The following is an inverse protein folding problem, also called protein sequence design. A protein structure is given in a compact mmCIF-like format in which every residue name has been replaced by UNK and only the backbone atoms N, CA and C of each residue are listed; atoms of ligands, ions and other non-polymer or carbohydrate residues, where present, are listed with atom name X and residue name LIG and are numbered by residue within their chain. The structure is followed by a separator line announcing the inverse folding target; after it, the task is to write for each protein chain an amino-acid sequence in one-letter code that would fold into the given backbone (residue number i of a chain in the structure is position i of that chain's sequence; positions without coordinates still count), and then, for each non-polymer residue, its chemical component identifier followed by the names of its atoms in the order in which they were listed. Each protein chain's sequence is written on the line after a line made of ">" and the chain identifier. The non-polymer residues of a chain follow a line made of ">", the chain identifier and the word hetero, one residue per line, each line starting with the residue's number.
data_IF_345275345937
#
_entry.id   IF_345275345937
#
_cell.length_a   1.000
_cell.length_b   1.000
_cell.length_c   1.000
_cell.angle_alpha   90.00
_cell.angle_beta   90.00
_cell.angle_gamma   90.00
#
_symmetry.space_group_name_H-M   'P 1'
#
loop_
_entity.id
_entity.type
_entity.pdbx_description
1 polymer ?
#
# COMPACT_ATOMS: atom_id res chain seq x y z
N UNK A 1 -30.75 -11.89 39.27
CA UNK A 1 -29.85 -10.99 38.48
C UNK A 1 -28.26 -11.63 38.68
N UNK A 2 -27.88 -11.69 37.53
CA UNK A 2 -26.38 -12.61 37.83
C UNK A 2 -25.53 -11.06 37.80
N UNK A 3 -24.08 -11.03 38.57
CA UNK A 3 -23.51 -9.82 38.51
C UNK A 3 -22.96 -10.05 37.42
N UNK A 4 -23.30 -8.76 36.97
CA UNK A 4 -22.05 -8.13 35.50
C UNK A 4 -20.92 -7.99 36.40
N UNK A 5 -20.17 -8.37 36.11
CA UNK A 5 -18.72 -8.32 36.21
C UNK A 5 -18.07 -6.51 35.15
N UNK A 6 -18.13 -5.76 35.99
CA UNK A 6 -17.38 -4.70 34.54
C UNK A 6 -16.49 -4.73 35.24
N UNK A 7 -15.58 -4.42 33.78
CA UNK A 7 -14.04 -4.63 33.57
C UNK A 7 -13.75 -3.67 34.31
N UNK A 8 -12.59 -3.54 35.03
CA UNK A 8 -11.77 -2.66 35.68
C UNK A 8 -11.72 -1.65 35.15
N UNK A 9 -11.22 0.31 35.38
CA UNK A 9 -10.56 0.87 34.43
C UNK A 9 -9.22 0.37 34.31
N UNK A 10 -8.69 0.87 33.18
CA UNK A 10 -7.00 0.86 32.43
C UNK A 10 -6.37 1.78 33.61
N UNK A 11 -5.72 0.93 34.37
CA UNK A 11 -4.82 1.34 35.37
C UNK A 11 -3.54 2.57 34.84
N UNK A 12 -2.77 1.70 33.38
CA UNK A 12 -1.59 2.34 33.06
C UNK A 12 -1.71 2.05 31.29
N UNK A 13 -1.05 2.98 31.08
CA UNK A 13 -0.66 2.76 29.24
C UNK A 13 0.83 2.41 29.26
N UNK A 14 0.96 1.09 28.65
CA UNK A 14 2.23 0.72 28.71
C UNK A 14 2.91 1.01 26.96
N UNK A 15 4.04 1.43 27.32
CA UNK A 15 4.44 2.15 25.25
C UNK A 15 5.95 1.26 25.92
N UNK A 16 6.47 1.11 24.18
CA UNK A 16 7.79 0.79 24.61
C UNK A 16 8.74 2.03 25.22
N UNK A 17 9.95 1.95 25.05
CA UNK A 17 11.48 2.93 25.29
C UNK A 17 10.96 3.97 24.42
N UNK A 18 10.64 5.43 25.06
CA UNK A 18 10.90 6.61 24.09
C UNK A 18 12.16 6.55 22.94
N UNK A 19 11.91 7.04 21.73
CA UNK A 19 12.98 7.25 20.88
C UNK A 19 12.90 9.06 20.31
N UNK A 20 14.70 8.95 20.69
CA UNK A 20 14.86 10.19 20.71
C UNK A 20 14.82 10.86 19.56
N UNK A 21 14.54 11.61 18.61
CA UNK A 21 14.35 12.33 17.83
C UNK A 21 16.34 12.40 17.03
N UNK A 22 16.16 11.59 15.73
CA UNK A 22 17.41 11.13 15.05
C UNK A 22 17.69 12.27 13.97
N UNK A 23 18.67 13.00 13.27
CA UNK A 23 18.61 13.39 12.05
C UNK A 23 19.35 12.74 11.52
N UNK A 24 18.69 12.85 9.48
CA UNK A 24 19.85 12.02 8.99
C UNK A 24 20.66 12.62 7.93
N UNK A 25 21.40 12.95 7.38
CA UNK A 25 22.37 13.51 5.77
C UNK A 25 22.48 12.19 4.49
N UNK A 26 21.50 10.94 5.52
CA UNK A 26 21.89 9.99 4.41
C UNK A 26 20.58 8.91 4.49
N UNK A 27 19.91 9.09 3.02
CA UNK A 27 18.49 8.20 2.86
C UNK A 27 18.58 6.84 3.50
N UNK A 28 19.92 6.10 2.98
CA UNK A 28 20.02 4.48 3.73
C UNK A 28 19.98 4.31 4.86
N UNK A 29 20.92 5.21 6.02
CA UNK A 29 20.72 5.09 7.32
C UNK A 29 19.45 5.97 7.73
N UNK A 30 18.46 6.87 7.67
CA UNK A 30 17.24 7.33 7.63
C UNK A 30 16.31 5.97 7.60
N UNK A 31 16.32 5.55 6.41
CA UNK A 31 15.65 4.52 5.66
C UNK A 31 15.58 3.19 6.96
N UNK A 32 16.88 2.91 6.88
CA UNK A 32 17.19 1.96 8.43
C UNK A 32 16.74 1.95 9.83
N UNK A 33 17.18 3.30 10.01
CA UNK A 33 16.32 3.93 11.44
C UNK A 33 14.23 4.03 11.24
N UNK A 34 14.36 3.96 10.51
CA UNK A 34 12.43 3.62 10.22
C UNK A 34 12.47 2.20 10.46
N UNK A 35 12.96 1.20 9.53
CA UNK A 35 12.78 0.34 9.86
C UNK A 35 12.93 -0.24 11.22
N UNK A 36 14.36 -0.10 12.09
CA UNK A 36 14.28 -0.24 13.43
C UNK A 36 13.37 -0.11 14.20
N UNK A 37 12.96 1.15 14.26
CA UNK A 37 11.85 1.82 14.88
C UNK A 37 10.53 1.00 14.41
N UNK A 38 10.09 0.22 13.32
CA UNK A 38 8.68 0.23 13.14
C UNK A 38 8.86 -1.33 13.32
N UNK A 39 9.82 -2.23 13.14
CA UNK A 39 10.44 -3.61 13.92
C UNK A 39 9.96 -3.55 15.35
N UNK A 40 10.70 -2.36 16.05
CA UNK A 40 11.11 -2.75 17.45
C UNK A 40 9.21 -2.38 18.04
N UNK A 41 8.77 -1.57 17.47
CA UNK A 41 7.44 -1.08 17.67
C UNK A 41 6.15 -1.84 17.38
N UNK A 42 5.96 -2.25 16.65
CA UNK A 42 5.35 -3.85 16.36
C UNK A 42 5.47 -5.48 16.88
N UNK A 43 7.23 -5.45 16.99
CA UNK A 43 7.38 -6.53 18.29
C UNK A 43 6.84 -6.45 19.29
N UNK A 44 7.34 -4.92 19.86
CA UNK A 44 6.01 -4.56 21.45
C UNK A 44 4.72 -5.09 21.25
N UNK A 45 4.03 -5.06 20.29
CA UNK A 45 2.46 -5.20 19.98
C UNK A 45 2.41 -7.00 20.13
N UNK A 46 2.83 -7.40 19.19
CA UNK A 46 3.11 -8.64 19.58
C UNK A 46 3.36 -10.12 20.48
N UNK A 47 4.24 -9.13 20.72
CA UNK A 47 4.95 -9.94 22.45
C UNK A 47 4.24 -9.80 23.62
N UNK A 48 3.49 -8.37 23.24
CA UNK A 48 2.51 -7.85 24.41
C UNK A 48 1.10 -8.68 24.03
N UNK A 49 0.74 -9.04 23.08
CA UNK A 49 -0.71 -9.86 22.62
C UNK A 49 -0.56 -11.14 23.51
N UNK A 50 1.14 -12.01 22.80
CA UNK A 50 1.29 -13.46 23.61
C UNK A 50 1.32 -13.32 24.62
N UNK A 51 2.32 -12.29 25.45
CA UNK A 51 2.21 -12.36 26.67
C UNK A 51 0.83 -12.20 27.49
N UNK A 52 -0.32 -11.58 26.85
CA UNK A 52 -2.05 -11.74 27.75
C UNK A 52 -2.59 -12.78 27.25
N UNK A 53 -1.79 -13.42 26.13
CA UNK A 53 -2.80 -14.66 25.47
C UNK A 53 -2.59 -16.05 26.44
N UNK A 54 -1.05 -15.49 27.02
CA UNK A 54 -0.62 -16.62 28.08
C UNK A 54 -0.77 -16.82 29.34
N UNK A 55 -1.97 -15.44 29.90
CA UNK A 55 -2.97 -15.41 31.00
C UNK A 55 -1.75 -13.74 31.87
N UNK A 56 -1.62 -13.05 31.00
CA UNK A 56 -0.95 -11.67 31.49
C UNK A 56 -2.19 -10.56 31.89
N UNK A 57 -1.49 -9.47 32.82
CA UNK A 57 -2.38 -8.43 33.02
C UNK A 57 -2.76 -8.05 32.03
N UNK A 58 -4.73 -8.03 32.65
CA UNK A 58 -5.38 -7.27 31.54
C UNK A 58 -5.65 -6.18 32.24
N UNK A 59 -4.95 -5.59 32.99
CA UNK A 59 -5.33 -3.91 33.85
C UNK A 59 -4.68 -3.05 33.06
N UNK A 60 -3.95 -3.34 31.86
CA UNK A 60 -2.94 -2.21 31.27
C UNK A 60 -3.31 -1.96 29.74
N UNK A 61 -3.71 -1.18 29.00
CA UNK A 61 -3.47 -0.94 27.56
C UNK A 61 -1.96 -1.04 27.13
N UNK A 62 -2.09 -1.40 26.03
CA UNK A 62 -0.54 -1.48 25.32
C UNK A 62 -0.58 -0.71 23.94
N UNK A 63 0.33 0.37 23.75
CA UNK A 63 0.07 1.07 22.82
C UNK A 63 1.51 1.45 22.12
N UNK A 64 1.80 1.51 21.24
CA UNK A 64 3.59 1.78 19.59
C UNK A 64 2.60 2.97 19.11
N UNK A 65 3.32 3.28 18.79
CA UNK A 65 3.23 4.92 17.63
C UNK A 65 4.42 4.24 16.10
N UNK A 66 3.54 4.57 14.84
CA UNK A 66 4.20 4.59 13.76
C UNK A 66 5.54 5.55 13.70
N UNK A 67 6.66 5.23 13.02
CA UNK A 67 7.85 5.67 12.98
C UNK A 67 7.05 7.10 12.28
N UNK A 68 7.94 8.10 11.93
CA UNK A 68 7.86 9.51 11.45
C UNK A 68 8.63 10.24 10.93
N UNK A 69 8.85 10.43 9.22
CA UNK A 69 10.00 11.13 8.44
C UNK A 69 9.31 12.94 8.82
N UNK A 70 10.07 13.89 8.61
CA UNK A 70 9.97 15.30 9.03
C UNK A 70 10.74 15.72 8.23
N UNK A 71 10.43 16.29 7.89
CA UNK A 71 11.36 17.48 6.87
C UNK A 71 10.92 18.74 6.44
N UNK A 72 12.31 19.90 7.22
CA UNK A 72 12.33 21.25 7.14
C UNK A 72 12.89 22.01 5.79
N UNK A 73 11.92 22.62 5.26
CA UNK A 73 12.74 23.73 4.09
C UNK A 73 12.37 25.40 5.04
N UNK A 74 13.29 25.68 4.68
CA UNK A 74 13.50 27.65 4.59
C UNK A 74 13.19 28.20 3.28
N UNK A 75 13.21 27.84 2.23
CA UNK A 75 13.70 28.17 1.09
C UNK A 75 12.83 28.40 -0.50
N UNK A 76 12.13 28.98 -0.92
CA UNK A 76 11.63 28.42 -1.89
C UNK A 76 12.66 28.51 -3.28
N UNK A 77 13.71 26.85 -3.13
CA UNK A 77 14.25 26.28 -3.98
C UNK A 77 14.07 26.32 -5.60
N UNK A 78 14.87 26.92 -6.21
CA UNK A 78 14.52 26.70 -7.62
C UNK A 78 15.17 25.06 -8.13
N UNK A 79 14.37 24.27 -8.42
CA UNK A 79 14.58 23.10 -8.20
C UNK A 79 14.26 22.91 -9.55
N UNK A 80 15.17 22.08 -10.66
CA UNK A 80 15.12 21.77 -11.96
C UNK A 80 13.33 21.31 -12.02
N UNK A 81 12.56 22.03 -13.35
CA UNK A 81 11.37 22.00 -13.79
C UNK A 81 10.94 20.60 -14.52
N UNK A 82 11.69 19.87 -14.46
CA UNK A 82 11.98 18.94 -15.67
C UNK A 82 11.51 17.59 -14.39
N UNK A 83 11.46 17.72 -13.24
CA UNK A 83 11.32 16.59 -12.07
C UNK A 83 10.17 16.69 -12.21
N UNK A 84 9.39 15.75 -12.03
CA UNK A 84 7.95 15.72 -11.56
C UNK A 84 7.39 15.50 -10.24
N UNK A 85 8.57 14.31 -9.73
CA UNK A 85 8.20 14.66 -8.09
C UNK A 85 9.87 14.71 -7.38
N UNK A 86 10.01 14.30 -6.30
CA UNK A 86 11.01 14.63 -5.13
C UNK A 86 11.65 16.56 -5.13
N UNK A 87 10.34 17.05 -4.38
CA UNK A 87 10.49 18.61 -4.65
C UNK A 87 9.22 18.97 -3.59
N UNK A 88 9.22 20.09 -2.78
CA UNK A 88 8.76 21.08 -2.24
C UNK A 88 8.67 22.32 -2.84
N UNK A 89 7.72 22.66 -2.75
CA UNK A 89 7.41 24.33 -3.77
C UNK A 89 7.52 25.17 -3.00
N UNK A 90 7.21 25.19 -1.64
CA UNK A 90 7.29 26.39 -0.31
C UNK A 90 7.96 26.04 0.61
N UNK A 91 8.48 26.76 1.42
CA UNK A 91 8.95 26.82 2.94
C UNK A 91 7.71 26.26 3.69
N UNK A 92 8.45 25.47 4.69
CA UNK A 92 7.39 25.08 5.63
C UNK A 92 8.05 23.88 6.34
N UNK A 93 7.33 23.11 7.47
CA UNK A 93 7.54 21.74 7.57
C UNK A 93 6.67 21.02 7.32
N UNK A 94 7.21 19.72 6.46
CA UNK A 94 6.50 18.84 5.99
C UNK A 94 6.77 17.55 6.73
N UNK A 95 5.68 16.32 7.49
CA UNK A 95 6.19 15.16 7.56
C UNK A 95 5.11 14.51 7.17
N UNK A 96 5.61 13.03 7.23
CA UNK A 96 4.36 11.36 7.37
C UNK A 96 4.49 10.55 8.04
N UNK A 97 3.59 9.87 8.27
CA UNK A 97 3.88 8.51 9.35
C UNK A 97 4.28 7.38 8.00
N UNK A 98 5.12 6.72 8.49
CA UNK A 98 5.70 5.51 8.09
C UNK A 98 5.30 4.43 8.19
N UNK A 99 4.30 3.44 7.19
CA UNK A 99 4.55 1.72 7.47
C UNK A 99 5.52 1.05 6.31
N UNK A 100 5.87 -0.39 6.97
CA UNK A 100 6.12 -1.28 6.10
C UNK A 100 7.64 -0.85 5.62
N UNK A 101 8.40 -0.16 6.05
CA UNK A 101 9.59 0.36 5.81
C UNK A 101 10.73 -0.62 4.64
N UNK A 102 10.57 -1.84 5.34
CA UNK A 102 10.66 -3.07 4.41
C UNK A 102 9.87 -3.17 3.07
N UNK A 103 9.04 -2.86 2.92
CA UNK A 103 8.41 -3.36 1.93
C UNK A 103 8.88 -2.36 0.57
N UNK A 104 8.76 -0.83 1.31
CA UNK A 104 9.05 0.50 0.52
C UNK A 104 10.41 0.95 0.60
N UNK A 105 11.22 -0.12 1.26
CA UNK A 105 12.71 0.49 1.34
C UNK A 105 13.18 1.35 0.02
N UNK A 106 13.04 0.80 -0.97
CA UNK A 106 13.63 1.30 -2.41
C UNK A 106 13.12 2.51 -2.77
N UNK A 107 11.76 2.72 -2.40
CA UNK A 107 10.89 3.87 -2.67
C UNK A 107 11.23 4.44 -1.62
N UNK A 108 11.30 4.93 -0.51
CA UNK A 108 12.02 5.34 0.64
C UNK A 108 13.41 6.59 0.72
N UNK A 109 13.96 5.14 -0.19
CA UNK A 109 15.61 5.46 -0.01
C UNK A 109 15.82 7.04 -1.23
N UNK A 110 15.13 6.58 -2.41
CA UNK A 110 14.48 7.45 -3.74
C UNK A 110 14.28 8.92 -3.16
N UNK A 111 13.18 8.49 -2.70
CA UNK A 111 12.27 9.94 -2.55
C UNK A 111 13.35 11.07 -1.16
N UNK A 112 13.90 10.27 -0.15
CA UNK A 112 14.29 10.92 0.56
C UNK A 112 15.78 11.08 0.31
N UNK A 113 16.41 10.77 -0.65
CA UNK A 113 17.95 11.02 -1.60
C UNK A 113 17.46 12.19 -2.49
N UNK A 114 16.09 11.96 -3.14
CA UNK A 114 15.91 13.29 -4.14
C UNK A 114 15.88 14.64 -3.07
N UNK A 115 15.23 14.50 -1.90
CA UNK A 115 14.64 15.67 -1.24
C UNK A 115 15.85 16.37 -0.73
N UNK A 116 16.94 15.54 -0.30
CA UNK A 116 18.33 15.86 0.20
C UNK A 116 18.89 16.59 -0.42
N UNK A 117 19.04 15.70 -2.06
CA UNK A 117 19.68 16.20 -2.95
C UNK A 117 19.56 17.80 -3.49
N UNK A 118 17.64 18.13 -3.40
CA UNK A 118 16.89 19.03 -4.21
C UNK A 118 17.12 20.00 -3.70
N UNK A 119 17.11 19.90 -1.99
CA UNK A 119 16.44 21.06 -0.62
C UNK A 119 17.84 21.14 -0.26
N UNK A 120 19.36 20.45 -0.13
CA UNK A 120 20.20 20.38 0.45
C UNK A 120 19.71 20.37 2.47
N UNK A 121 18.56 20.08 2.66
CA UNK A 121 18.05 19.90 4.11
C UNK A 121 18.68 18.32 4.48
N UNK A 122 18.47 17.94 5.95
CA UNK A 122 18.58 16.95 6.56
C UNK A 122 17.30 16.17 6.58
N UNK A 123 17.08 14.78 6.98
CA UNK A 123 15.62 14.62 7.11
C UNK A 123 15.84 13.98 8.58
N UNK A 124 14.57 14.28 9.23
CA UNK A 124 14.37 13.81 10.62
C UNK A 124 13.62 12.26 10.84
N UNK A 125 14.05 11.31 11.57
CA UNK A 125 13.08 10.49 11.73
C UNK A 125 12.98 10.79 13.90
N UNK A 126 11.76 10.34 13.49
CA UNK A 126 11.04 10.27 14.97
C UNK A 126 10.06 8.94 15.21
N UNK A 127 9.45 9.21 16.58
CA UNK A 127 8.19 8.52 16.99
C UNK A 127 7.22 9.57 16.22
N UNK A 128 5.53 9.08 15.84
CA UNK A 128 4.47 9.58 15.27
C UNK A 128 3.68 10.11 16.51
N UNK A 129 2.40 10.26 16.34
CA UNK A 129 1.63 10.18 17.34
C UNK A 129 0.47 9.23 16.81
N UNK A 130 0.54 8.63 16.00
CA UNK A 130 -0.60 8.23 15.59
C UNK A 130 -0.34 6.77 15.74
N UNK A 131 -0.93 5.98 16.95
CA UNK A 131 -1.17 4.54 16.81
C UNK A 131 -0.92 3.63 15.74
N UNK A 132 -0.23 2.34 15.90
CA UNK A 132 -0.24 1.38 15.49
C UNK A 132 -1.42 0.61 15.81
N UNK A 133 -2.02 0.25 15.10
CA UNK A 133 -3.48 -1.28 15.10
C UNK A 133 -3.23 -2.13 15.05
N UNK A 134 -3.39 -3.05 16.36
CA UNK A 134 -2.64 -4.24 16.44
C UNK A 134 -3.00 -5.15 15.03
N UNK A 135 -3.93 -4.65 14.82
CA UNK A 135 -4.24 -5.75 13.53
C UNK A 135 -3.14 -5.68 12.27
N UNK A 136 -2.37 -4.93 12.40
CA UNK A 136 -1.43 -4.26 10.73
C UNK A 136 -0.20 -4.50 11.98
N UNK A 137 -0.01 -4.89 13.14
CA UNK A 137 1.64 -5.45 13.55
C UNK A 137 1.33 -7.15 13.27
N UNK A 138 0.70 -7.49 13.34
CA UNK A 138 0.87 -8.61 12.69
C UNK A 138 1.90 -9.08 11.32
N UNK A 139 2.45 -10.13 11.35
CA UNK A 139 3.12 -10.47 10.06
C UNK A 139 1.96 -11.12 9.01
N UNK A 140 2.08 -11.24 7.63
CA UNK A 140 1.16 -11.18 6.20
C UNK A 140 1.39 -13.17 6.70
N UNK A 141 0.23 -13.95 6.97
CA UNK A 141 -0.18 -15.26 7.34
C UNK A 141 0.06 -15.78 8.05
N UNK A 142 0.07 -14.69 9.78
CA UNK A 142 -0.47 -15.33 10.72
C UNK A 142 -1.64 -15.16 10.90
N UNK A 143 -2.36 -16.25 10.91
CA UNK A 143 -3.88 -16.55 11.51
C UNK A 143 -3.57 -15.99 13.18
N UNK A 144 -3.75 -15.21 13.74
CA UNK A 144 -4.04 -15.33 14.73
C UNK A 144 -5.11 -16.37 15.48
N UNK A 145 -4.41 -17.37 15.99
CA UNK A 145 -5.83 -18.51 16.55
C UNK A 145 -6.72 -17.91 17.47
N UNK A 146 -7.62 -18.11 16.71
CA UNK A 146 -9.05 -17.33 17.47
C UNK A 146 -9.15 -17.98 18.78
N UNK A 147 -8.67 -19.28 19.28
CA UNK A 147 -8.31 -19.96 20.56
C UNK A 147 -7.73 -19.09 21.63
N UNK A 148 -6.48 -18.12 21.27
CA UNK A 148 -5.71 -17.11 21.79
C UNK A 148 -6.58 -15.99 22.18
N UNK A 149 -7.46 -15.48 20.77
CA UNK A 149 -7.84 -14.31 21.27
C UNK A 149 -9.13 -14.49 22.37
N UNK A 150 -10.12 -15.66 22.19
CA UNK A 150 -10.78 -16.32 23.02
C UNK A 150 -10.23 -16.66 24.66
N UNK A 151 -8.74 -16.69 24.84
CA UNK A 151 -8.16 -16.28 26.33
C UNK A 151 -8.37 -15.31 26.90
N UNK A 152 -8.35 -13.94 25.89
CA UNK A 152 -8.21 -12.52 26.69
C UNK A 152 -9.86 -12.32 27.22
N UNK A 153 -9.85 -12.51 28.30
CA UNK A 153 -11.55 -11.90 29.25
C UNK A 153 -12.18 -10.30 29.25
N UNK A 154 -11.46 -9.54 28.19
CA UNK A 154 -11.49 -8.20 27.81
C UNK A 154 -11.88 -8.03 27.02
N UNK A 155 -12.41 -6.96 26.09
CA UNK A 155 -12.34 -6.37 24.84
C UNK A 155 -11.15 -6.26 24.42
N UNK A 156 -10.44 -6.72 22.93
CA UNK A 156 -9.36 -6.14 22.40
C UNK A 156 -9.03 -4.88 22.74
N UNK A 157 -10.35 -4.12 21.94
CA UNK A 157 -10.21 -2.62 21.85
C UNK A 157 -10.02 -1.87 22.86
N UNK A 158 -10.19 -2.57 24.23
CA UNK A 158 -9.61 -1.87 25.15
C UNK A 158 -8.14 -2.05 25.82
N UNK A 159 -7.79 -2.83 25.26
CA UNK A 159 -6.15 -3.21 25.34
C UNK A 159 -5.16 -2.79 24.05
N UNK A 160 -5.67 -2.61 23.27
CA UNK A 160 -4.77 -2.07 22.16
C UNK A 160 -5.67 -0.99 21.13
N UNK A 161 -4.85 -0.34 20.30
CA UNK A 161 -5.24 0.35 19.33
C UNK A 161 -6.06 -0.40 18.28
N UNK A 162 -7.07 -0.25 17.56
CA UNK A 162 -7.79 -0.77 16.73
C UNK A 162 -7.81 0.25 14.96
N UNK A 163 -8.05 -0.27 13.95
CA UNK A 163 -8.06 0.75 13.26
C UNK A 163 -9.06 1.82 12.82
N UNK A 164 -8.91 3.56 13.00
CA UNK A 164 -9.56 4.63 13.07
C UNK A 164 -9.73 4.36 11.66
N UNK A 165 -11.52 4.99 11.81
CA UNK A 165 -12.18 5.21 10.39
C UNK A 165 -11.45 6.60 9.89
N UNK A 166 -11.57 7.53 11.15
CA UNK A 166 -11.81 8.92 10.79
C UNK A 166 -10.08 9.44 10.14
N UNK A 167 -9.06 8.37 10.66
CA UNK A 167 -7.92 8.10 10.26
C UNK A 167 -7.32 8.00 8.97
N UNK A 168 -8.59 6.82 8.80
CA UNK A 168 -8.18 6.07 7.17
C UNK A 168 -9.00 6.62 6.01
N UNK A 169 -8.35 7.91 5.54
CA UNK A 169 -8.93 8.95 4.20
C UNK A 169 -7.95 9.23 3.56
N UNK A 170 -8.36 9.44 2.23
CA UNK A 170 -7.65 9.71 0.91
C UNK A 170 -7.99 11.23 1.04
N UNK A 171 -7.79 12.17 2.29
CA UNK A 171 -7.84 13.96 1.37
C UNK A 171 -6.45 14.87 1.04
N UNK A 172 -5.65 13.76 1.99
CA UNK A 172 -3.89 14.36 0.99
C UNK A 172 -4.15 14.29 -0.47
N UNK A 173 -4.57 12.73 -1.32
CA UNK A 173 -4.63 12.38 -2.34
C UNK A 173 -5.39 12.77 -2.91
N UNK A 174 -6.90 13.65 -2.92
CA UNK A 174 -7.87 14.11 -3.43
C UNK A 174 -7.84 15.51 -3.25
N UNK A 175 -6.54 16.08 -2.30
CA UNK A 175 -6.29 17.83 -2.51
C UNK A 175 -7.14 18.64 -1.39
N UNK A 176 -8.04 17.86 -0.47
CA UNK A 176 -8.77 18.16 -0.10
C UNK A 176 -8.32 18.50 1.36
N UNK A 177 -6.96 17.85 1.99
CA UNK A 177 -6.47 17.87 2.75
C UNK A 177 -6.48 19.57 3.58
N UNK A 178 -6.60 20.11 4.88
CA UNK A 178 -6.50 21.54 5.10
C UNK A 178 -5.49 21.57 6.02
N UNK A 179 -4.35 21.90 6.50
CA UNK A 179 -3.21 21.86 7.20
C UNK A 179 -3.80 22.58 8.32
N UNK A 180 -3.78 22.62 9.83
CA UNK A 180 -3.86 23.56 10.96
C UNK A 180 -2.74 24.49 11.29
N UNK A 181 -3.61 25.14 11.67
CA UNK A 181 -2.39 26.43 12.24
C UNK A 181 -0.64 25.87 12.52
N UNK A 182 0.53 25.89 12.19
CA UNK A 182 1.41 25.24 12.77
C UNK A 182 1.84 24.06 12.97
N UNK A 183 0.62 22.87 12.39
CA UNK A 183 1.02 21.39 11.67
C UNK A 183 1.99 21.67 10.77
N UNK A 184 2.52 20.61 10.57
CA UNK A 184 3.12 20.06 9.55
C UNK A 184 2.38 19.88 7.93
N UNK A 185 3.17 20.09 6.97
CA UNK A 185 2.36 19.77 5.84
C UNK A 185 2.69 18.23 5.64
N UNK A 186 1.59 17.97 4.74
CA UNK A 186 1.34 16.49 4.47
C UNK A 186 3.38 16.34 3.27
N UNK A 187 4.35 15.08 3.56
CA UNK A 187 5.17 14.77 2.79
C UNK A 187 4.92 13.75 1.96
N UNK A 188 4.12 12.94 1.91
CA UNK A 188 3.32 12.12 1.48
C UNK A 188 1.71 12.11 0.75
N UNK A 189 1.53 11.19 0.05
CA UNK A 189 0.08 11.09 -0.10
C UNK A 189 -0.68 10.23 0.23
N UNK A 190 -0.12 9.24 1.22
CA UNK A 190 -1.00 8.66 2.29
C UNK A 190 -0.51 8.28 3.14
N UNK A 191 -1.12 7.97 4.67
CA UNK A 191 -0.57 7.95 6.04
C UNK A 191 -0.04 6.23 6.10
N UNK A 192 0.26 6.26 7.16
CA UNK A 192 0.33 4.48 7.69
C UNK A 192 -0.70 3.76 7.40
N UNK A 193 -1.19 4.80 8.44
CA UNK A 193 -2.54 3.82 8.67
C UNK A 193 -3.46 3.19 7.46
N UNK A 194 -3.36 4.48 6.24
CA UNK A 194 -4.10 4.45 5.04
C UNK A 194 -3.36 2.76 4.56
N UNK A 195 -2.05 3.28 4.27
CA UNK A 195 -1.15 2.38 3.64
C UNK A 195 -1.71 0.90 4.08
N UNK A 196 -1.50 0.61 5.49
CA UNK A 196 -1.71 -0.76 5.98
C UNK A 196 -2.61 -1.26 5.68
N UNK A 197 -4.60 -0.01 5.83
CA UNK A 197 -5.86 -0.32 5.51
C UNK A 197 -5.69 -1.40 4.01
N UNK A 198 -5.22 -0.39 3.15
CA UNK A 198 -4.73 -1.13 1.61
C UNK A 198 -4.07 -2.40 1.45
N UNK A 199 -2.99 -2.63 1.66
CA UNK A 199 -2.34 -3.53 1.85
C UNK A 199 -2.93 -4.86 2.17
N UNK A 200 -3.73 -4.71 3.56
CA UNK A 200 -4.53 -5.66 3.94
C UNK A 200 -5.57 -5.89 2.95
N UNK A 201 -6.14 -5.12 2.33
CA UNK A 201 -7.31 -5.28 1.74
C UNK A 201 -7.32 -5.69 0.28
N UNK A 202 -5.83 -5.32 -0.37
CA UNK A 202 -4.77 -5.90 -1.47
C UNK A 202 -5.26 -7.25 -1.14
N UNK A 203 -4.54 -7.84 -0.11
CA UNK A 203 -4.14 -9.20 -0.20
C UNK A 203 -6.02 -10.16 -0.02
N UNK A 204 -6.95 -9.38 0.22
CA UNK A 204 -8.11 -10.16 0.41
C UNK A 204 -8.73 -10.18 -1.34
N UNK A 205 -8.82 -8.68 -1.99
CA UNK A 205 -9.02 -8.67 -3.34
C UNK A 205 -8.31 -9.59 -4.35
N UNK A 206 -7.14 -9.68 -4.03
CA UNK A 206 -6.05 -10.42 -4.94
C UNK A 206 -5.66 -11.75 -4.78
N UNK A 207 -5.61 -12.05 -3.67
CA UNK A 207 -5.62 -13.39 -2.86
C UNK A 207 -3.49 -13.48 -3.59
N UNK A 208 -2.91 -12.56 -3.41
CA UNK A 208 -1.55 -12.43 -3.41
C UNK A 208 -1.11 -11.43 -2.67
N UNK A 209 0.53 -11.82 -1.90
CA UNK A 209 1.17 -10.61 -0.80
C UNK A 209 1.34 -9.47 -1.51
N UNK A 210 1.21 -8.25 -1.23
CA UNK A 210 1.27 -6.82 -1.99
C UNK A 210 3.19 -6.93 -1.85
N UNK A 211 3.96 -7.14 -2.09
CA UNK A 211 5.51 -7.75 -2.08
C UNK A 211 5.53 -8.57 -3.53
N UNK A 212 4.49 -8.99 -3.92
CA UNK A 212 4.76 -9.25 -5.46
C UNK A 212 4.04 -8.18 -6.96
N UNK A 213 3.66 -7.44 -6.04
CA UNK A 213 3.09 -6.32 -7.48
C UNK A 213 4.13 -5.86 -7.67
N UNK A 214 3.99 -5.66 -9.15
CA UNK A 214 5.01 -4.60 -9.95
C UNK A 214 4.73 -3.46 -10.36
N UNK A 215 5.94 -2.59 -10.92
CA UNK A 215 5.72 -1.15 -11.34
C UNK A 215 4.34 -0.92 -12.10
N UNK A 216 4.51 -1.55 -13.16
CA UNK A 216 3.74 -1.77 -14.67
C UNK A 216 2.53 -3.05 -14.18
N UNK A 217 1.42 -1.97 -14.15
CA UNK A 217 0.01 -3.02 -14.16
C UNK A 217 -1.02 -3.00 -14.85
N UNK A 218 -1.21 -3.86 -15.03
CA UNK A 218 -2.39 -4.31 -16.28
C UNK A 218 -3.63 -4.39 -15.39
N UNK A 219 -4.91 -4.12 -15.80
CA UNK A 219 -5.87 -4.14 -15.74
C UNK A 219 -6.97 -4.46 -16.67
N UNK A 220 -7.74 -5.55 -16.47
CA UNK A 220 -8.67 -6.33 -17.61
C UNK A 220 -10.28 -6.81 -17.16
N UNK A 221 -10.61 -6.69 -17.92
CA UNK A 221 -12.35 -7.06 -17.33
C UNK A 221 -12.52 -8.22 -18.03
N UNK A 222 -11.77 -9.05 -18.90
CA UNK A 222 -12.59 -10.51 -19.03
C UNK A 222 -11.16 -11.30 -19.34
N UNK A 223 -11.88 -12.68 -18.76
CA UNK A 223 -10.72 -13.68 -18.78
C UNK A 223 -9.93 -14.29 -19.15
N UNK A 224 -10.23 -13.75 -20.82
CA UNK A 224 -9.47 -14.66 -22.10
C UNK A 224 -8.25 -13.94 -21.37
N UNK A 225 -7.96 -12.90 -21.67
CA UNK A 225 -6.88 -11.96 -21.26
C UNK A 225 -6.17 -12.94 -20.15
N UNK A 226 -6.69 -13.17 -18.97
CA UNK A 226 -5.49 -13.76 -18.09
C UNK A 226 -5.14 -15.05 -18.27
N UNK A 227 -6.02 -15.89 -18.98
CA UNK A 227 -5.71 -17.67 -19.47
C UNK A 227 -4.54 -17.29 -20.67
N UNK A 228 -4.84 -16.02 -21.45
CA UNK A 228 -3.36 -15.75 -22.21
C UNK A 228 -2.05 -15.45 -21.35
N UNK A 229 -2.35 -15.13 -20.75
CA UNK A 229 -1.06 -13.84 -19.78
C UNK A 229 -0.64 -15.42 -18.95
N UNK A 230 -1.53 -16.30 -18.14
CA UNK A 230 -0.82 -17.26 -17.54
C UNK A 230 -0.22 -18.48 -18.49
N UNK A 231 -0.77 -19.20 -19.47
CA UNK A 231 -0.09 -19.58 -20.44
C UNK A 231 1.46 -19.08 -21.33
N UNK A 232 1.30 -17.73 -21.08
CA UNK A 232 2.73 -17.07 -21.85
C UNK A 232 3.61 -17.45 -20.90
N UNK A 233 3.05 -16.84 -19.52
CA UNK A 233 4.24 -16.56 -18.09
C UNK A 233 4.65 -18.08 -17.76
N UNK A 234 3.89 -19.55 -18.02
CA UNK A 234 4.49 -20.50 -17.57
C UNK A 234 5.25 -20.93 -18.97
N UNK A 235 5.22 -20.41 -20.10
CA UNK A 235 6.04 -20.84 -20.84
C UNK A 235 7.04 -20.01 -21.24
N UNK A 236 7.21 -19.04 -20.48
CA UNK A 236 8.11 -18.15 -20.39
C UNK A 236 9.33 -18.76 -19.17
N UNK A 237 8.63 -18.57 -18.05
CA UNK A 237 9.47 -19.64 -16.81
C UNK A 237 10.03 -20.79 -17.86
N UNK A 238 9.13 -21.59 -18.17
CA UNK A 238 9.85 -22.68 -18.53
C UNK A 238 11.22 -22.82 -19.49
N UNK A 239 11.10 -21.79 -20.19
CA UNK A 239 12.05 -21.34 -20.96
C UNK A 239 13.45 -20.57 -21.11
N UNK A 240 13.61 -20.49 -19.15
CA UNK A 240 14.32 -19.77 -18.82
C UNK A 240 14.42 -18.02 -18.19
N UNK A 241 13.00 -17.82 -18.43
CA UNK A 241 12.20 -16.82 -17.98
C UNK A 241 12.91 -15.36 -18.58
N UNK A 242 13.48 -15.23 -19.47
CA UNK A 242 13.76 -13.79 -20.60
C UNK A 242 14.06 -12.54 -19.26
N UNK A 243 14.24 -12.66 -18.77
CA UNK A 243 14.24 -11.69 -17.72
C UNK A 243 13.55 -11.16 -16.44
N UNK A 244 12.88 -12.32 -16.58
CA UNK A 244 11.48 -12.68 -15.47
C UNK A 244 12.46 -13.35 -14.51
N UNK A 245 12.06 -13.47 -13.12
CA UNK A 245 12.79 -13.90 -12.44
C UNK A 245 12.04 -15.50 -11.75
N UNK A 246 10.56 -14.82 -11.69
CA UNK A 246 9.04 -15.44 -11.18
C UNK A 246 8.23 -15.43 -11.52
N UNK A 247 6.67 -16.47 -11.57
CA UNK A 247 5.74 -16.08 -12.00
C UNK A 247 5.08 -16.56 -10.63
N UNK A 248 3.69 -15.37 -10.83
CA UNK A 248 3.17 -15.44 -9.22
C UNK A 248 1.56 -15.51 -9.28
N UNK A 249 0.81 -16.10 -8.87
CA UNK A 249 -0.30 -16.61 -9.29
C UNK A 249 -1.48 -16.64 -7.88
N UNK A 250 -2.43 -16.37 -8.10
CA UNK A 250 -3.15 -16.07 -6.64
C UNK A 250 -3.45 -17.41 -5.54
N UNK A 251 -2.93 -17.38 -4.32
CA UNK A 251 -2.49 -18.26 -3.26
C UNK A 251 -1.07 -18.36 -2.98
N UNK A 252 -0.25 -17.11 -3.43
CA UNK A 252 1.22 -16.91 -4.10
C UNK A 252 1.84 -18.06 -4.01
N UNK A 253 1.17 -18.59 -5.45
CA UNK A 253 1.60 -19.70 -6.03
C UNK A 253 3.25 -19.54 -6.81
N UNK A 254 4.47 -20.00 -6.73
CA UNK A 254 5.25 -19.46 -7.37
C UNK A 254 6.12 -20.07 -7.94
N UNK A 255 6.15 -20.18 -9.70
CA UNK A 255 7.00 -20.61 -10.46
C UNK A 255 8.04 -19.97 -10.63
N UNK A 256 9.37 -20.18 -10.56
CA UNK A 256 10.73 -20.05 -11.04
C UNK A 256 11.04 -20.18 -12.51
N UNK A 257 11.62 -19.11 -12.72
CA UNK A 257 12.17 -19.08 -14.29
C UNK A 257 13.29 -20.47 -14.34
N UNK A 258 13.11 -21.44 -15.00
CA UNK A 258 13.21 -22.69 -15.54
C UNK A 258 12.95 -23.55 -14.75
N UNK A 259 11.79 -23.17 -14.43
CA UNK A 259 11.41 -25.18 -14.08
C UNK A 259 9.33 -24.80 -14.61
N UNK A 260 9.09 -25.85 -14.91
CA UNK A 260 8.24 -26.11 -15.86
C UNK A 260 6.63 -26.82 -14.93
N UNK A 261 7.17 -26.93 -13.65
CA UNK A 261 5.78 -27.84 -12.92
C UNK A 261 5.58 -26.02 -12.47
N UNK A 262 4.42 -26.36 -11.74
CA UNK A 262 3.77 -25.18 -10.72
C UNK A 262 4.10 -25.47 -9.37
N UNK A 263 5.11 -24.01 -8.75
CA UNK A 263 5.89 -24.47 -7.92
C UNK A 263 5.31 -24.23 -6.47
N UNK A 264 6.00 -23.94 -5.52
CA UNK A 264 5.81 -24.23 -4.28
C UNK A 264 4.35 -23.16 -3.77
N UNK A 265 3.16 -23.51 -3.27
CA UNK A 265 1.65 -22.35 -2.99
C UNK A 265 0.81 -24.06 -3.04
N UNK A 266 -0.40 -23.24 -2.46
CA UNK A 266 -1.81 -23.73 -2.47
C UNK A 266 -2.06 -23.10 -3.69
N UNK A 267 -2.86 -23.12 -4.67
CA UNK A 267 -3.94 -22.53 -5.66
C UNK A 267 -5.32 -21.98 -4.49
N UNK A 268 -6.26 -20.98 -4.40
CA UNK A 268 -7.03 -21.26 -3.36
C UNK A 268 -8.23 -21.96 -4.08
N UNK A 269 -8.55 -22.55 -3.20
CA UNK A 269 -10.21 -23.36 -3.67
C UNK A 269 -11.53 -22.63 -4.77
N UNK A 270 -11.31 -21.00 -4.23
CA UNK A 270 -12.24 -20.22 -5.22
C UNK A 270 -11.19 -19.28 -5.46
N UNK A 271 -11.21 -18.53 -6.36
CA UNK A 271 -10.53 -17.45 -6.93
C UNK A 271 -11.11 -16.72 -6.26
N UNK A 272 -10.00 -14.98 -5.82
CA UNK A 272 -10.78 -13.69 -4.93
C UNK A 272 -11.87 -13.37 -5.85
N UNK A 273 -12.26 -12.15 -5.55
CA UNK A 273 -13.38 -10.90 -6.42
C UNK A 273 -12.28 -10.26 -7.60
N UNK A 274 -10.67 -9.95 -7.53
CA UNK A 274 -10.41 -9.30 -8.38
C UNK A 274 -8.83 -10.16 -8.46
N UNK A 275 -8.54 -11.61 -8.75
CA UNK A 275 -7.19 -11.89 -8.59
C UNK A 275 -6.23 -11.57 -9.27
N UNK A 276 -4.84 -11.02 -9.16
CA UNK A 276 -3.80 -10.49 -9.54
C UNK A 276 -2.52 -11.89 -9.57
N UNK A 277 -1.67 -11.29 -10.94
CA UNK A 277 -0.67 -12.57 -11.38
C UNK A 277 0.33 -11.25 -11.31
N UNK A 278 1.15 -11.86 -11.25
CA UNK A 278 2.76 -10.98 -11.14
C UNK A 278 3.80 -12.40 -12.29
N UNK A 279 4.56 -11.22 -12.84
CA UNK A 279 5.80 -11.49 -13.70
C UNK A 279 6.82 -10.47 -12.95
N UNK A 280 7.63 -11.60 -11.94
CA UNK A 280 8.36 -10.35 -11.45
C UNK A 280 10.13 -10.27 -12.02
N UNK A 281 10.14 -9.14 -11.81
CA UNK A 281 11.54 -8.41 -12.34
C UNK A 281 12.12 -8.37 -10.79
N UNK A 282 13.79 -8.28 -11.12
CA UNK A 282 14.37 -6.70 -9.82
C UNK A 282 13.83 -5.84 -9.86
N UNK A 283 13.83 -5.32 -9.00
CA UNK A 283 13.39 -3.85 -8.97
C UNK A 283 12.01 -3.60 -9.20
N UNK A 284 10.54 -5.02 -8.81
CA UNK A 284 9.86 -4.45 -9.30
C UNK A 284 9.69 -4.05 -10.82
N UNK A 285 10.42 -3.81 -11.77
CA UNK A 285 10.55 -3.80 -12.81
C UNK A 285 9.52 -4.56 -13.96
N UNK A 286 8.91 -5.79 -13.20
CA UNK A 286 7.86 -6.55 -13.82
C UNK A 286 6.46 -6.26 -14.15
N UNK A 287 5.88 -7.00 -14.39
CA UNK A 287 4.61 -6.96 -14.67
C UNK A 287 3.72 -7.12 -14.38
N UNK A 288 2.58 -6.82 -13.62
CA UNK A 288 1.41 -7.58 -12.86
C UNK A 288 0.06 -7.60 -13.15
N UNK A 289 -0.78 -7.95 -13.42
CA UNK A 289 -2.10 -8.48 -14.54
C UNK A 289 -2.82 -8.17 -12.98
N UNK A 290 -4.16 -7.62 -12.94
CA UNK A 290 -5.20 -7.56 -12.50
C UNK A 290 -6.56 -7.88 -12.97
N UNK A 291 -7.64 -8.89 -13.28
CA UNK A 291 -8.53 -9.22 -13.20
C UNK A 291 -9.58 -8.38 -12.46
N UNK A 292 -10.23 -7.24 -12.50
CA UNK A 292 -10.97 -6.45 -11.95
C UNK A 292 -12.31 -7.07 -12.06
N UNK A 293 -12.66 -7.82 -13.03
CA UNK A 293 -14.20 -8.00 -13.45
C UNK A 293 -14.89 -7.05 -14.22
N UNK A 294 -16.02 -6.34 -13.85
CA UNK A 294 -17.04 -5.44 -14.61
C UNK A 294 -17.14 -4.88 -13.21
N UNK A 295 -17.47 -3.15 -13.41
CA UNK A 295 -18.20 -2.54 -12.81
C UNK A 295 -17.47 -1.34 -12.58
N UNK A 296 -17.56 -0.18 -12.36
CA UNK A 296 -16.76 1.02 -12.00
C UNK A 296 -16.71 0.83 -10.33
N UNK A 297 -17.19 0.07 -9.83
CA UNK A 297 -17.15 -0.06 -8.19
C UNK A 297 -15.93 -0.95 -7.69
N UNK A 298 -15.78 -2.04 -8.80
CA UNK A 298 -14.55 -2.60 -8.49
C UNK A 298 -13.23 -1.81 -8.94
N UNK A 299 -13.22 -1.08 -10.18
CA UNK A 299 -12.42 -0.30 -10.57
C UNK A 299 -11.45 0.74 -9.66
N UNK A 300 -12.73 1.15 -9.09
CA UNK A 300 -12.08 2.45 -7.86
C UNK A 300 -11.72 1.54 -6.91
N UNK A 301 -12.50 0.56 -6.15
CA UNK A 301 -11.95 -0.11 -5.10
C UNK A 301 -10.34 -0.74 -5.15
N UNK A 302 -10.06 -1.08 -6.62
CA UNK A 302 -8.87 -2.06 -6.47
C UNK A 302 -7.79 -0.67 -6.89
N UNK A 303 -8.39 0.69 -7.45
CA UNK A 303 -7.35 1.60 -7.79
C UNK A 303 -6.90 2.12 -5.93
N UNK A 304 -7.79 1.89 -5.48
CA UNK A 304 -7.70 3.24 -4.19
C UNK A 304 -6.67 2.37 -3.33
N UNK A 305 -6.44 0.58 -3.77
CA UNK A 305 -5.97 0.16 -2.84
C UNK A 305 -3.97 -0.09 -3.68
N UNK A 306 -4.22 -0.05 -5.10
CA UNK A 306 -3.15 -0.70 -5.80
C UNK A 306 -2.50 1.12 -5.50
N UNK A 307 -2.72 2.01 -5.29
CA UNK A 307 -2.16 3.95 -5.18
C UNK A 307 -1.34 3.64 -4.49
N UNK A 308 -1.54 3.12 -3.29
CA UNK A 308 -0.46 2.99 -1.77
C UNK A 308 1.03 2.52 -2.45
N UNK A 309 1.01 1.40 -3.41
CA UNK A 309 2.24 1.16 -3.64
C UNK A 309 3.18 2.05 -5.05
N UNK A 310 2.71 3.02 -5.31
CA UNK A 310 2.92 3.83 -6.32
C UNK A 310 3.54 3.20 -7.21
N UNK A 311 2.62 2.39 -8.19
CA UNK A 311 3.39 1.99 -9.64
C UNK A 311 3.77 3.53 -10.33
N UNK A 312 4.41 2.69 -11.08
CA UNK A 312 4.39 3.73 -12.17
C UNK A 312 3.78 4.29 -13.46
N UNK A 313 3.10 3.05 -13.72
CA UNK A 313 1.78 3.05 -14.63
C UNK A 313 1.35 1.74 -14.28
N UNK A 314 -0.07 2.20 -14.92
CA UNK A 314 -1.30 1.14 -14.84
C UNK A 314 -2.00 1.32 -16.65
N UNK A 315 -2.73 0.38 -17.22
CA UNK A 315 -2.78 0.49 -17.98
C UNK A 315 -3.99 -0.85 -18.46
N UNK A 316 -5.34 0.17 -18.88
CA UNK A 316 -6.70 -0.83 -18.73
C UNK A 316 -6.77 -1.44 -20.44
N UNK A 317 -6.37 -3.00 -20.55
CA UNK A 317 -7.11 -3.92 -21.40
C UNK A 317 -7.94 -4.65 -21.23
N UNK A 318 -8.87 -4.67 -22.23
CA UNK A 318 -10.41 -4.97 -22.28
C UNK A 318 -11.07 -4.85 -22.95
N UNK A 319 -12.21 -5.81 -22.96
CA UNK A 319 -13.07 -5.21 -24.20
C UNK A 319 -14.14 -3.88 -24.38
N UNK A 320 -14.65 -3.61 -25.19
CA UNK A 320 -15.74 -1.85 -25.00
C UNK A 320 -16.62 -3.08 -26.44
N UNK A 321 -17.43 -1.82 -26.60
CA UNK A 321 -18.94 -1.83 -27.65
C UNK A 321 -18.36 -0.93 -28.73
N UNK A 322 -18.36 -1.66 -30.17
CA UNK A 322 -18.13 -0.37 -31.31
C UNK A 322 -19.31 0.48 -31.13
N UNK A 323 -19.08 1.94 -31.09
CA UNK A 323 -20.54 2.34 -31.11
C UNK A 323 -20.34 3.27 -32.83
N UNK A 324 -19.61 2.86 -33.98
CA UNK A 324 -19.50 3.71 -35.23
C UNK A 324 -19.70 2.64 -36.32
N UNK A 325 -20.30 2.45 -37.18
CA UNK A 325 -20.62 1.36 -38.25
C UNK A 325 -19.13 1.10 -39.01
N UNK A 326 -17.92 1.98 -38.47
CA UNK A 326 -17.20 1.47 -39.64
C UNK A 326 -16.11 0.71 -38.37
N UNK A 327 -16.42 0.99 -36.79
CA UNK A 327 -16.07 -0.52 -36.30
C UNK A 327 -15.98 -1.90 -36.79
N UNK A 328 -15.56 -2.98 -36.84
CA UNK A 328 -15.66 -4.43 -36.83
C UNK A 328 -14.61 -4.80 -35.73
N UNK A 329 -15.38 -6.28 -35.20
CA UNK A 329 -14.93 -6.75 -34.13
C UNK A 329 -13.47 -7.34 -34.16
N UNK A 330 -12.73 -6.71 -33.49
CA UNK A 330 -11.43 -6.75 -32.88
C UNK A 330 -10.44 -5.50 -33.20
N UNK A 331 -11.06 -4.21 -33.70
CA UNK A 331 -10.49 -3.83 -33.69
C UNK A 331 -9.55 -2.64 -32.02
N UNK A 332 -8.63 -1.90 -32.00
CA UNK A 332 -8.32 -0.91 -30.98
C UNK A 332 -9.49 -0.17 -30.58
N UNK A 333 -9.13 0.33 -29.64
CA UNK A 333 -9.76 1.59 -29.16
C UNK A 333 -8.94 2.34 -28.74
N UNK A 334 -8.06 3.15 -29.01
CA UNK A 334 -6.95 3.93 -28.06
C UNK A 334 -7.87 5.59 -27.69
N UNK A 335 -8.48 5.15 -26.53
CA UNK A 335 -8.56 6.20 -25.23
C UNK A 335 -8.22 7.89 -25.19
N UNK A 336 -8.76 9.04 -25.78
CA UNK A 336 -7.57 10.06 -25.83
C UNK A 336 -8.47 10.91 -24.82
N UNK A 337 -10.29 10.56 -24.43
CA UNK A 337 -10.92 11.16 -23.65
C UNK A 337 -12.11 10.41 -23.26
N UNK A 338 -12.35 10.35 -22.23
CA UNK A 338 -14.02 10.36 -21.23
C UNK A 338 -15.04 10.48 -20.88
N UNK A 339 -16.08 9.94 -21.30
CA UNK A 339 -17.01 10.47 -20.88
C UNK A 339 -17.29 9.60 -19.46
N UNK A 340 -17.69 10.52 -18.34
CA UNK A 340 -17.72 9.76 -17.10
C UNK A 340 -19.29 9.93 -16.76
N UNK A 341 -19.53 8.66 -16.89
CA UNK A 341 -20.86 8.19 -16.39
C UNK A 341 -20.91 7.40 -15.12
N UNK A 342 -19.76 7.11 -14.78
CA UNK A 342 -19.59 6.18 -13.82
C UNK A 342 -19.93 6.23 -12.48
N UNK A 343 -20.12 7.90 -12.37
CA UNK A 343 -20.65 8.07 -10.82
C UNK A 343 -20.06 7.49 -9.73
N UNK A 344 -18.86 6.38 -9.72
CA UNK A 344 -18.63 6.63 -8.74
C UNK A 344 -17.49 7.32 -7.90
N UNK A 345 -16.78 8.37 -8.80
CA UNK A 345 -15.89 9.16 -8.24
C UNK A 345 -16.52 10.74 -8.26
N UNK A 346 -17.64 10.68 -8.67
CA UNK A 346 -18.37 12.00 -8.87
C UNK A 346 -18.28 13.00 -8.01
N UNK A 347 -18.11 12.66 -6.64
CA UNK A 347 -18.26 13.70 -5.08
C UNK A 347 -16.73 14.32 -4.98
N UNK A 348 -15.53 13.20 -5.44
CA UNK A 348 -13.93 12.92 -5.04
C UNK A 348 -13.82 13.78 -6.31
N UNK A 349 -14.02 13.73 -8.01
CA UNK A 349 -13.52 14.39 -8.79
C UNK A 349 -15.06 14.50 -9.53
N UNK A 350 -15.12 15.69 -9.55
CA UNK A 350 -16.73 16.15 -10.43
C UNK A 350 -16.09 16.20 -11.81
N UNK A 351 -17.74 15.69 -12.30
CA UNK A 351 -17.60 15.44 -13.77
C UNK A 351 -16.86 15.95 -14.58
N UNK A 352 -16.87 18.23 -14.12
CA UNK A 352 -16.25 18.92 -14.96
C UNK A 352 -14.97 19.16 -14.91
N UNK A 353 -14.58 18.21 -13.67
CA UNK A 353 -12.90 18.34 -13.94
C UNK A 353 -11.95 17.64 -15.33
N UNK A 354 -11.40 17.79 -16.10
CA UNK A 354 -10.61 17.36 -17.15
C UNK A 354 -9.51 16.13 -16.82
N UNK A 355 -10.09 15.13 -17.40
CA UNK A 355 -9.24 13.88 -17.03
C UNK A 355 -8.17 13.71 -18.85
N UNK A 356 -7.20 14.26 -18.63
CA UNK A 356 -6.48 14.58 -20.06
C UNK A 356 -5.56 12.93 -19.93
N UNK A 357 -5.14 12.50 -21.23
CA UNK A 357 -4.62 11.92 -21.03
C UNK A 357 -2.82 12.10 -21.31
N UNK A 358 -2.10 11.01 -20.87
CA UNK A 358 -0.63 11.10 -20.90
C UNK A 358 -0.54 11.14 -22.38
N UNK A 359 0.88 12.04 -22.31
CA UNK A 359 1.23 11.67 -23.69
C UNK A 359 2.29 10.65 -23.99
N UNK A 360 3.06 10.20 -22.92
CA UNK A 360 4.05 9.44 -23.23
C UNK A 360 3.21 8.19 -23.00
N UNK A 361 2.01 7.74 -22.51
CA UNK A 361 1.24 6.40 -22.35
C UNK A 361 0.84 6.26 -23.72
N UNK A 362 0.00 7.54 -24.16
CA UNK A 362 -0.75 7.57 -25.49
C UNK A 362 0.56 7.19 -26.58
N UNK A 363 1.63 7.23 -26.63
CA UNK A 363 3.16 7.01 -27.33
C UNK A 363 3.32 5.71 -27.48
N UNK A 364 3.43 5.10 -26.41
CA UNK A 364 3.75 3.70 -25.88
C UNK A 364 2.73 2.97 -26.33
N UNK A 365 1.29 3.23 -26.40
CA UNK A 365 0.39 2.06 -26.65
C UNK A 365 0.31 2.60 -28.32
#
# INVERSE_FOLDING_TARGET
>A
MEKRIYPQAIDSVVMPEPFGRQIFNDAGKAVAALQALYDRNTKFLRDSFTALAAGGDNNKRYRAFYPEVGVTTTSFTQIDSRQAYGHMPTPGHFSTTITQPALFERYLIEQLRLIMRNHGVPVTVSESTTPIPLHFAFLEGSHVDGAAAERIRRPIRDLFDVPDLDGTDDQIANGTFEVALGEARPLAAFTAQRIDYSLHRMSHYTATSPQHFQNFVLFTNYQFYIDEFVARAHKLMANGGGGYVEFVEPGNVVTKAGQSALGNGAAPPRLPQMPAYHLKKPNHGGITMVNIGVGPSNAKTITDHIAVLRPHAWVMLGHCAGLRNTQALGDYVLAHAYVREDHVLDDDLPVWVPIPPLAEIQVAL
#
